data_IF_624214858316
#
_entry.id   IF_624214858316
#
_cell.length_a   1.000
_cell.length_b   1.000
_cell.length_c   1.000
_cell.angle_alpha   90.00
_cell.angle_beta   90.00
_cell.angle_gamma   90.00
#
_symmetry.space_group_name_H-M   'P 1'
#
loop_
_entity.id
_entity.type
_entity.pdbx_description
1 polymer ?
#
# COMPACT_ATOMS: atom_id res chain seq x y z
N UNK A 1 22.66 -3.09 20.20
CA UNK A 1 21.48 -2.70 19.68
C UNK A 1 21.32 -4.24 18.84
N UNK A 2 20.40 -4.82 18.57
CA UNK A 2 19.87 -6.15 17.56
C UNK A 2 20.05 -5.20 16.60
N UNK A 3 20.13 -5.62 15.20
CA UNK A 3 19.69 -4.83 13.74
C UNK A 3 19.24 -5.73 13.11
N UNK A 4 18.18 -5.06 12.84
CA UNK A 4 17.17 -6.00 12.09
C UNK A 4 17.26 -5.10 10.60
N UNK A 5 17.31 -6.12 9.10
CA UNK A 5 17.32 -5.42 7.76
C UNK A 5 16.03 -5.79 7.52
N UNK A 6 15.30 -4.49 6.91
CA UNK A 6 14.04 -4.82 6.07
C UNK A 6 13.93 -4.65 4.78
N UNK A 7 13.38 -5.41 3.94
CA UNK A 7 13.66 -5.65 2.35
C UNK A 7 12.34 -5.38 1.89
N UNK A 8 12.00 -4.19 0.99
CA UNK A 8 10.62 -4.21 0.70
C UNK A 8 10.71 -4.35 -1.08
N UNK A 9 10.13 -5.49 -1.41
CA UNK A 9 9.77 -5.90 -2.39
C UNK A 9 8.27 -5.19 -3.18
N UNK A 10 8.30 -4.71 -4.52
CA UNK A 10 6.63 -4.97 -5.34
C UNK A 10 6.04 -3.23 -5.37
N UNK A 11 5.11 -3.04 -4.34
CA UNK A 11 4.28 -1.66 -4.89
C UNK A 11 4.56 -0.59 -3.25
N UNK A 12 3.90 0.76 -3.81
CA UNK A 12 4.08 1.62 -2.71
C UNK A 12 2.84 1.01 -2.02
N UNK A 13 2.00 0.22 -1.86
CA UNK A 13 1.16 -0.64 -0.16
C UNK A 13 1.84 -0.93 0.64
N UNK A 14 3.26 -1.91 0.18
CA UNK A 14 4.38 -2.86 0.78
C UNK A 14 5.28 -1.62 1.57
N UNK A 15 5.51 -0.72 0.44
CA UNK A 15 6.48 0.32 1.25
C UNK A 15 5.76 0.45 2.52
N UNK A 16 4.32 1.33 2.61
CA UNK A 16 3.94 2.24 3.52
C UNK A 16 3.69 0.69 4.34
N UNK A 17 3.28 -0.49 4.50
CA UNK A 17 3.51 -1.78 5.01
C UNK A 17 4.54 -1.67 6.33
N UNK A 18 5.93 -1.64 5.23
CA UNK A 18 7.33 -1.92 5.40
C UNK A 18 7.48 -0.87 6.39
N UNK A 19 7.41 1.18 6.03
CA UNK A 19 7.68 2.01 6.64
C UNK A 19 6.59 2.20 8.03
N UNK A 20 5.70 1.42 8.18
CA UNK A 20 4.93 1.21 10.06
C UNK A 20 5.52 0.11 10.52
N UNK A 21 5.98 -0.98 9.74
CA UNK A 21 6.74 -2.05 10.32
C UNK A 21 8.22 -1.62 11.07
N UNK A 22 8.72 -0.44 10.22
CA UNK A 22 10.31 0.09 10.80
C UNK A 22 10.07 1.04 11.79
N UNK A 23 9.09 1.80 12.09
CA UNK A 23 8.70 2.60 12.99
C UNK A 23 8.73 2.01 14.47
N UNK A 24 7.34 0.71 14.31
CA UNK A 24 7.31 -0.38 15.60
C UNK A 24 8.51 -0.73 15.96
N UNK A 25 9.27 -1.44 15.15
CA UNK A 25 10.74 -2.17 15.34
C UNK A 25 11.74 -1.26 15.69
N UNK A 26 12.05 0.20 15.14
CA UNK A 26 12.47 0.94 15.80
C UNK A 26 12.19 1.51 17.74
N UNK A 27 10.89 1.58 17.78
CA UNK A 27 10.40 2.05 19.10
C UNK A 27 10.49 0.89 19.94
N UNK A 28 10.83 -0.29 19.08
CA UNK A 28 10.87 -1.60 20.49
C UNK A 28 12.39 -1.97 20.85
N UNK A 29 13.03 -0.98 20.25
CA UNK A 29 14.81 -0.85 20.49
C UNK A 29 15.69 -1.69 19.70
N UNK A 30 15.03 -1.65 18.29
CA UNK A 30 15.83 -2.36 16.89
C UNK A 30 16.71 -1.17 16.47
N UNK A 31 17.86 -1.41 15.99
CA UNK A 31 18.68 -0.68 15.14
C UNK A 31 17.95 -0.91 13.68
N UNK A 32 17.07 -0.67 12.86
CA UNK A 32 16.72 -0.97 11.62
C UNK A 32 17.26 -0.64 10.28
N UNK A 33 17.65 -1.39 9.34
CA UNK A 33 18.21 -0.84 8.42
C UNK A 33 17.22 -1.09 7.34
N UNK A 34 17.57 -0.44 6.02
CA UNK A 34 15.91 -0.59 4.94
C UNK A 34 17.09 -1.11 3.83
N UNK A 35 16.71 -2.49 3.04
CA UNK A 35 17.59 -2.69 1.66
C UNK A 35 18.63 -2.38 1.59
N UNK A 36 19.24 -2.58 2.86
CA UNK A 36 20.81 -2.84 2.77
C UNK A 36 21.40 -4.15 2.46
N UNK A 37 22.15 -4.19 1.03
CA UNK A 37 22.86 -5.50 0.89
C UNK A 37 24.10 -5.62 1.52
N UNK A 38 24.74 -4.71 2.34
CA UNK A 38 26.20 -4.50 2.91
C UNK A 38 25.32 -4.49 4.67
N UNK A 39 24.95 -5.79 5.59
CA UNK A 39 24.76 -5.35 6.45
C UNK A 39 25.16 -6.36 7.66
N UNK A 40 25.58 -6.34 8.81
CA UNK A 40 25.86 -7.03 9.62
C UNK A 40 24.38 -7.67 10.74
N UNK A 41 23.41 -7.80 10.14
CA UNK A 41 21.88 -7.72 10.78
C UNK A 41 21.45 -9.19 10.71
N UNK A 42 21.63 -9.43 12.22
CA UNK A 42 21.30 -10.71 12.55
C UNK A 42 19.18 -11.44 12.11
N UNK A 43 18.93 -10.44 11.94
CA UNK A 43 17.41 -10.13 12.08
C UNK A 43 16.71 -9.61 10.30
N UNK A 44 16.63 -10.52 8.82
CA UNK A 44 15.73 -9.89 8.01
C UNK A 44 14.59 -10.34 8.18
N UNK A 45 13.81 -9.05 7.97
CA UNK A 45 12.25 -9.39 7.36
C UNK A 45 12.02 -9.10 5.68
N UNK A 46 11.46 -9.78 4.88
CA UNK A 46 11.14 -9.71 3.21
C UNK A 46 9.96 -9.37 3.57
N UNK A 47 9.40 -7.99 2.88
CA UNK A 47 8.10 -8.12 2.26
C UNK A 47 7.86 -7.96 1.03
N UNK A 48 6.76 -9.18 0.47
CA UNK A 48 7.21 -9.40 -0.78
C UNK A 48 5.97 -9.55 -1.69
N UNK A 49 6.10 -9.34 -2.80
CA UNK A 49 4.77 -9.66 -3.51
C UNK A 49 4.39 -10.53 -4.37
N UNK A 50 3.30 -10.81 -4.19
CA UNK A 50 2.59 -12.26 -4.94
C UNK A 50 1.33 -11.95 -6.36
N UNK A 51 1.52 -10.55 -6.85
CA UNK A 51 0.34 -9.96 -7.71
C UNK A 51 1.26 -10.67 -9.18
N UNK A 52 1.47 -10.24 -9.81
CA UNK A 52 2.52 -10.90 -10.92
C UNK A 52 3.73 -11.78 -11.13
N UNK A 53 3.72 -12.01 -12.16
CA UNK A 53 4.55 -12.99 -12.04
C UNK A 53 6.16 -13.51 -11.88
N UNK A 54 6.60 -11.70 -12.68
CA UNK A 54 8.18 -11.56 -12.09
C UNK A 54 8.37 -11.06 -10.93
N UNK A 55 7.52 -10.47 -10.19
CA UNK A 55 7.18 -9.65 -8.90
C UNK A 55 7.39 -11.11 -7.79
N UNK A 56 7.17 -12.08 -8.38
CA UNK A 56 6.75 -13.22 -7.40
C UNK A 56 7.97 -13.85 -7.53
N UNK A 57 8.76 -14.28 -8.79
CA UNK A 57 10.33 -14.59 -9.06
C UNK A 57 11.17 -13.88 -8.33
N UNK A 58 11.12 -12.46 -8.45
CA UNK A 58 12.36 -11.75 -7.49
C UNK A 58 11.73 -11.71 -6.17
N UNK A 59 10.89 -12.05 -5.25
CA UNK A 59 10.49 -12.12 -3.89
C UNK A 59 10.87 -13.74 -3.93
N UNK A 60 10.97 -15.38 -4.35
CA UNK A 60 11.23 -16.02 -4.62
C UNK A 60 13.00 -16.07 -4.41
N UNK A 61 13.37 -15.16 -5.48
CA UNK A 61 14.84 -15.22 -5.59
C UNK A 61 15.40 -14.51 -4.32
N UNK A 62 14.69 -13.66 -3.48
CA UNK A 62 15.51 -12.84 -2.86
C UNK A 62 14.95 -13.55 -1.52
N UNK A 63 13.80 -14.39 -0.96
CA UNK A 63 14.17 -15.37 0.09
C UNK A 63 14.97 -16.19 0.10
N UNK A 64 15.02 -17.13 -1.22
CA UNK A 64 16.12 -18.35 -1.03
C UNK A 64 17.29 -18.04 -0.71
N UNK A 65 17.62 -16.51 -1.24
CA UNK A 65 19.55 -16.24 -0.95
C UNK A 65 19.09 -16.14 0.79
N UNK A 66 18.63 -15.15 1.12
CA UNK A 66 18.69 -15.03 2.53
C UNK A 66 18.19 -16.57 3.14
N UNK A 67 17.69 -17.07 2.51
CA UNK A 67 17.36 -18.78 3.36
C UNK A 67 19.33 -19.44 3.45
N UNK A 68 20.05 -19.76 2.33
CA UNK A 68 21.18 -19.52 2.35
C UNK A 68 22.37 -18.95 2.87
N UNK A 69 21.82 -17.69 3.43
CA UNK A 69 22.94 -16.55 4.15
C UNK A 69 22.45 -17.32 5.42
N UNK A 70 21.07 -17.71 5.88
CA UNK A 70 20.77 -18.31 7.43
C UNK A 70 21.31 -19.92 7.48
N UNK A 71 21.27 -20.47 6.70
CA UNK A 71 22.25 -21.81 6.45
C UNK A 71 23.77 -21.35 6.94
N UNK A 72 24.31 -20.68 6.45
CA UNK A 72 25.66 -20.02 6.38
C UNK A 72 26.01 -19.59 7.72
N UNK A 73 24.56 -18.79 8.57
CA UNK A 73 24.78 -18.68 9.77
C UNK A 73 25.26 -17.09 10.09
N UNK A 74 25.08 -16.52 8.78
CA UNK A 74 24.87 -14.89 8.38
C UNK A 74 23.77 -14.28 9.45
N UNK A 75 22.35 -15.17 8.90
CA UNK A 75 21.66 -14.43 9.32
C UNK A 75 20.96 -15.24 10.56
N UNK A 76 20.21 -15.35 11.50
CA UNK A 76 19.64 -16.05 12.78
C UNK A 76 17.90 -16.13 12.30
N UNK A 77 17.17 -14.67 12.25
CA UNK A 77 15.81 -14.94 12.32
C UNK A 77 15.53 -14.68 10.49
N UNK A 78 15.08 -15.54 10.07
CA UNK A 78 14.19 -14.87 8.82
C UNK A 78 12.79 -14.81 8.88
N UNK A 79 11.90 -13.22 8.41
CA UNK A 79 10.71 -13.36 8.29
C UNK A 79 10.19 -12.68 7.27
N UNK A 80 8.97 -13.87 6.36
CA UNK A 80 8.61 -13.35 5.42
C UNK A 80 6.95 -12.73 5.32
N UNK A 81 6.85 -11.78 5.07
CA UNK A 81 5.86 -11.10 4.79
C UNK A 81 4.89 -10.48 3.43
N UNK A 82 3.80 -10.19 3.30
CA UNK A 82 3.34 -9.56 2.65
C UNK A 82 2.78 -10.52 1.50
N UNK A 83 2.20 -10.35 0.14
CA UNK A 83 1.33 -10.27 -0.52
C UNK A 83 1.79 -12.00 -1.43
N UNK A 84 3.15 -12.56 -1.27
CA UNK A 84 3.45 -13.52 -2.05
C UNK A 84 2.99 -14.98 -0.62
N UNK A 85 3.56 -14.12 0.63
CA UNK A 85 3.53 -15.03 1.93
C UNK A 85 1.95 -15.47 2.49
N UNK A 86 1.19 -14.36 1.88
CA UNK A 86 -0.52 -13.96 2.55
C UNK A 86 -0.96 -15.53 0.98
N UNK A 87 -0.74 -15.46 0.24
CA UNK A 87 -1.42 -16.03 -1.05
C UNK A 87 -0.50 -18.01 -0.94
N UNK A 88 0.19 -18.58 -0.85
CA UNK A 88 1.24 -19.13 -0.80
C UNK A 88 1.87 -20.01 0.24
N UNK A 89 1.35 -19.00 1.61
CA UNK A 89 2.00 -19.49 3.01
C UNK A 89 2.71 -21.18 3.28
N UNK A 90 1.86 -22.04 2.82
CA UNK A 90 1.50 -23.52 2.81
C UNK A 90 3.01 -24.25 2.48
N UNK A 91 2.70 -23.45 0.69
CA UNK A 91 3.80 -23.99 0.22
C UNK A 91 5.09 -23.78 0.05
N UNK A 92 5.01 -22.25 0.40
CA UNK A 92 6.48 -21.50 0.75
C UNK A 92 7.27 -21.81 2.14
N UNK A 93 6.13 -23.00 3.11
CA UNK A 93 6.71 -23.26 4.17
C UNK A 93 7.30 -24.64 4.03
N UNK A 94 7.04 -25.01 3.17
CA UNK A 94 6.81 -26.82 2.83
C UNK A 94 8.51 -26.43 1.96
N UNK A 95 8.50 -25.55 0.96
CA UNK A 95 9.38 -25.71 0.17
C UNK A 95 11.00 -24.81 0.69
N UNK A 96 10.08 -23.61 1.57
CA UNK A 96 12.03 -23.13 2.46
C UNK A 96 11.53 -23.23 3.44
N UNK A 97 11.57 -24.30 4.70
CA UNK A 97 11.81 -24.34 5.86
C UNK A 97 12.69 -23.32 6.73
N UNK A 98 13.68 -22.96 6.07
CA UNK A 98 14.97 -21.86 6.72
C UNK A 98 14.04 -20.80 6.87
N UNK A 99 13.18 -20.37 6.36
CA UNK A 99 12.35 -19.41 7.24
C UNK A 99 11.27 -19.71 8.61
N UNK A 100 11.60 -18.45 9.17
CA UNK A 100 11.37 -19.04 10.90
C UNK A 100 9.87 -18.52 10.88
N UNK A 101 9.13 -17.60 10.18
CA UNK A 101 7.65 -17.83 10.45
C UNK A 101 6.83 -16.87 9.32
N UNK A 102 6.51 -16.82 8.63
CA UNK A 102 5.21 -16.62 7.43
C UNK A 102 4.39 -15.72 7.60
N UNK A 103 4.28 -14.49 7.34
CA UNK A 103 3.36 -13.28 8.02
C UNK A 103 2.23 -13.02 6.48
N UNK A 104 0.97 -12.83 6.92
CA UNK A 104 0.47 -12.14 5.48
C UNK A 104 0.48 -10.89 5.24
N UNK A 105 -0.10 -10.35 3.82
CA UNK A 105 0.14 -8.68 4.23
C UNK A 105 -0.65 -8.06 4.67
N UNK A 106 -1.66 -8.28 5.71
CA UNK A 106 -2.76 -7.70 6.73
C UNK A 106 -1.94 -8.01 8.28
N UNK A 107 -1.03 -9.01 8.58
CA UNK A 107 -0.75 -9.60 9.73
C UNK A 107 0.49 -9.25 9.93
N UNK A 108 1.68 -8.05 9.33
CA UNK A 108 2.78 -7.86 9.59
C UNK A 108 3.49 -7.37 10.64
N UNK A 109 2.27 -7.09 11.26
CA UNK A 109 2.70 -6.69 12.81
C UNK A 109 2.74 -7.99 13.90
N UNK A 110 2.64 -9.13 13.63
CA UNK A 110 2.86 -10.21 14.27
C UNK A 110 4.06 -10.32 14.26
N UNK A 111 5.25 -9.66 13.16
CA UNK A 111 6.73 -9.94 13.10
C UNK A 111 6.76 -9.21 14.74
N UNK A 112 6.61 -8.15 15.10
CA UNK A 112 6.70 -7.23 16.40
C UNK A 112 6.55 -8.31 17.81
N UNK A 113 5.55 -8.91 17.67
CA UNK A 113 5.24 -10.28 18.59
C UNK A 113 5.93 -11.27 18.29
N UNK A 114 6.75 -11.84 17.59
CA UNK A 114 7.72 -12.84 17.05
C UNK A 114 9.28 -12.26 17.64
N UNK A 115 9.03 -11.10 17.28
CA UNK A 115 10.64 -10.63 18.14
C UNK A 115 10.65 -10.58 19.89
N UNK A 116 8.99 -10.23 20.68
CA UNK A 116 8.74 -10.85 21.50
C UNK A 116 8.74 -9.04 22.30
N UNK A 117 8.36 -8.03 21.23
CA UNK A 117 7.70 -6.96 21.84
C UNK A 117 6.50 -6.34 21.63
N UNK A 118 5.40 -5.56 22.42
CA UNK A 118 4.66 -5.39 22.55
C UNK A 118 3.77 -4.37 21.39
N UNK A 119 2.84 -4.68 21.06
CA UNK A 119 2.18 -3.41 20.16
C UNK A 119 2.00 -2.34 20.79
N UNK A 120 2.22 -1.37 20.25
CA UNK A 120 1.77 0.04 21.14
C UNK A 120 0.80 0.58 19.96
N UNK A 121 -0.46 0.73 20.37
CA UNK A 121 -1.35 1.32 19.75
C UNK A 121 -1.21 3.12 19.27
N UNK A 122 -0.36 3.54 20.04
CA UNK A 122 0.42 5.19 19.78
C UNK A 122 1.09 5.53 18.75
N UNK A 123 1.50 4.04 18.35
CA UNK A 123 2.87 4.01 17.17
C UNK A 123 1.50 3.66 15.84
N UNK A 124 0.75 3.81 15.79
CA UNK A 124 -0.22 3.14 14.49
C UNK A 124 -0.06 4.01 13.41
N UNK A 125 0.00 5.50 13.44
CA UNK A 125 0.23 6.54 12.56
C UNK A 125 1.76 6.75 12.46
N UNK A 126 2.45 6.37 13.20
CA UNK A 126 3.87 6.61 13.15
C UNK A 126 4.47 5.69 11.96
N UNK A 127 5.72 6.76 10.93
CA UNK A 127 6.05 5.84 9.94
C UNK A 127 7.53 6.25 9.93
N UNK A 128 8.72 5.33 9.64
CA UNK A 128 9.99 5.19 8.96
C UNK A 128 9.93 5.81 7.63
N UNK A 129 9.80 6.83 7.13
CA UNK A 129 9.96 7.01 5.19
C UNK A 129 11.11 6.17 4.92
N UNK A 130 11.03 5.55 3.62
CA UNK A 130 12.08 5.13 2.57
C UNK A 130 11.72 5.54 1.24
N UNK A 131 10.87 6.53 1.25
CA UNK A 131 10.70 7.36 -0.11
C UNK A 131 11.54 8.52 0.03
N UNK A 132 11.85 9.15 -0.84
CA UNK A 132 12.46 10.47 -0.89
C UNK A 132 12.14 11.86 0.22
N UNK A 133 12.28 12.59 0.66
CA UNK A 133 11.69 13.63 1.75
C UNK A 133 10.26 14.08 1.14
N UNK A 134 10.44 14.95 -0.22
CA UNK A 134 9.46 15.82 -0.55
C UNK A 134 7.96 14.85 -0.86
N UNK A 135 8.16 13.96 -0.94
CA UNK A 135 7.01 12.88 -0.66
C UNK A 135 6.32 11.52 -0.16
N UNK A 136 5.23 11.32 0.35
CA UNK A 136 5.19 9.70 0.81
C UNK A 136 3.60 9.46 0.26
N UNK A 137 3.58 8.01 0.35
CA UNK A 137 2.46 7.32 0.01
C UNK A 137 1.19 7.58 1.01
N UNK A 138 -0.25 7.95 1.30
CA UNK A 138 -0.98 7.65 2.47
C UNK A 138 -1.75 6.31 2.16
N UNK A 139 -1.93 5.46 2.53
CA UNK A 139 -2.56 4.57 2.31
C UNK A 139 -4.18 4.52 2.86
N UNK A 140 -4.98 4.63 2.12
CA UNK A 140 -6.33 5.18 2.78
C UNK A 140 -7.27 3.82 2.67
N UNK A 141 -6.78 2.86 2.47
CA UNK A 141 -7.66 1.67 2.60
C UNK A 141 -7.31 0.25 2.40
N UNK A 142 -7.49 -0.73 1.99
CA UNK A 142 -6.53 -2.01 2.43
C UNK A 142 -7.98 -3.12 1.28
N UNK A 143 -7.39 -3.88 0.88
CA UNK A 143 -8.73 -4.54 -0.05
C UNK A 143 -9.63 -3.84 -0.82
N UNK A 144 -10.09 -4.96 -1.63
CA UNK A 144 -10.85 -4.49 -2.60
C UNK A 144 -12.04 -5.49 -2.65
N UNK A 145 -13.50 -4.39 -2.72
CA UNK A 145 -14.50 -5.87 -3.35
C UNK A 145 -14.87 -5.76 -4.44
N UNK A 146 -14.33 -5.04 -5.53
CA UNK A 146 -14.32 -5.65 -7.04
C UNK A 146 -14.09 -7.15 -7.27
N UNK A 147 -14.48 -7.84 -7.95
CA UNK A 147 -14.19 -9.27 -8.45
C UNK A 147 -14.26 -8.98 -9.55
N UNK A 148 -13.12 -8.49 -9.85
CA UNK A 148 -12.75 -8.41 -11.50
C UNK A 148 -11.78 -9.71 -11.98
N UNK A 149 -12.11 -10.58 -12.68
CA UNK A 149 -11.86 -12.04 -13.41
C UNK A 149 -10.33 -12.10 -13.38
N UNK A 150 -9.26 -11.51 -13.70
CA UNK A 150 -8.28 -11.48 -14.07
C UNK A 150 -7.28 -10.95 -12.54
N UNK A 151 -7.94 -10.80 -11.21
CA UNK A 151 -7.63 -9.81 -10.47
C UNK A 151 -7.65 -10.58 -8.92
N UNK A 152 -6.30 -10.72 -8.67
CA UNK A 152 -6.25 -11.64 -7.52
C UNK A 152 -6.17 -11.54 -5.75
N UNK A 153 -6.84 -9.74 -6.09
CA UNK A 153 -6.67 -8.68 -4.79
C UNK A 153 -7.44 -9.39 -3.99
N UNK A 154 -8.62 -9.37 -4.14
CA UNK A 154 -9.53 -10.21 -3.59
C UNK A 154 -9.44 -11.23 -2.22
N UNK A 155 -8.02 -12.26 -2.93
CA UNK A 155 -7.60 -13.39 -2.40
C UNK A 155 -6.22 -13.08 -1.43
N UNK A 156 -6.08 -12.27 -1.96
CA UNK A 156 -4.26 -11.40 -1.71
C UNK A 156 -4.71 -10.56 -0.08
N UNK A 157 -5.51 -9.59 0.00
CA UNK A 157 -5.59 -7.94 0.23
C UNK A 157 -7.33 -7.89 1.04
N UNK A 158 -7.97 -9.40 0.74
CA UNK A 158 -8.90 -9.43 1.50
C UNK A 158 -10.04 -8.33 1.01
N UNK A 159 -11.31 -7.95 1.53
CA UNK A 159 -12.23 -7.47 1.93
C UNK A 159 -11.57 -5.88 1.57
N UNK A 160 -12.42 -4.97 1.30
CA UNK A 160 -12.22 -3.51 1.18
C UNK A 160 -12.60 -3.06 3.12
N UNK A 161 -11.24 -2.62 3.77
CA UNK A 161 -11.53 -2.14 4.92
C UNK A 161 -10.74 -0.22 4.90
N UNK A 162 -11.49 0.27 5.20
CA UNK A 162 -10.92 2.09 4.97
C UNK A 162 -10.39 2.22 6.60
N UNK A 163 -9.47 3.12 6.34
CA UNK A 163 -8.79 3.75 7.25
C UNK A 163 -10.11 5.15 7.93
N UNK A 164 -9.85 5.30 8.91
CA UNK A 164 -10.74 6.25 9.59
C UNK A 164 -10.07 7.86 9.26
N UNK A 165 -10.96 8.90 9.00
CA UNK A 165 -10.43 9.67 8.21
C UNK A 165 -9.35 10.25 9.25
N UNK A 166 -9.61 10.48 10.43
CA UNK A 166 -8.89 11.58 11.90
C UNK A 166 -7.44 10.70 11.77
N UNK A 167 -7.76 9.25 11.21
CA UNK A 167 -6.05 8.70 11.50
C UNK A 167 -5.67 9.02 10.34
N UNK A 168 -5.87 8.81 8.81
CA UNK A 168 -5.17 9.47 8.32
C UNK A 168 -4.55 11.31 8.22
N UNK A 169 -5.61 11.90 8.87
CA UNK A 169 -5.50 12.91 8.94
C UNK A 169 -4.00 13.66 10.02
N UNK A 170 -3.97 12.49 10.94
CA UNK A 170 -3.18 12.57 12.31
C UNK A 170 -1.29 11.98 11.10
N UNK A 171 -1.84 10.80 10.70
CA UNK A 171 -0.51 10.30 9.68
C UNK A 171 -0.14 11.64 9.01
N UNK A 172 -1.35 12.02 8.13
CA UNK A 172 -0.74 12.99 7.21
C UNK A 172 0.25 14.24 7.86
N UNK A 173 -0.38 14.65 8.57
CA UNK A 173 0.54 15.54 9.89
C UNK A 173 1.58 15.31 10.57
N UNK A 174 1.73 14.29 10.67
CA UNK A 174 3.41 13.45 10.95
C UNK A 174 4.19 13.50 10.31
N UNK A 175 3.94 13.32 8.67
CA UNK A 175 4.22 13.40 7.22
C UNK A 175 4.64 14.55 6.97
N UNK A 176 3.88 15.63 7.04
CA UNK A 176 4.13 17.05 6.84
C UNK A 176 5.06 17.49 8.16
N UNK A 177 5.03 17.10 9.40
CA UNK A 177 6.35 17.44 9.89
C UNK A 177 7.65 16.93 10.10
N UNK A 178 7.71 15.81 8.92
CA UNK A 178 8.97 14.99 8.53
C UNK A 178 9.25 16.19 6.85
N UNK A 179 8.85 16.90 6.56
CA UNK A 179 8.96 17.70 5.83
C UNK A 179 8.73 16.87 4.11
N UNK A 180 7.45 15.73 4.18
CA UNK A 180 6.73 15.57 3.19
C UNK A 180 5.97 17.26 2.43
N UNK A 181 5.45 16.90 1.47
CA UNK A 181 5.22 18.14 0.64
C UNK A 181 4.29 17.60 -0.39
N UNK A 182 4.26 16.80 -0.73
CA UNK A 182 3.22 15.76 -1.58
C UNK A 182 2.99 14.83 -1.36
N UNK A 183 1.67 14.37 -0.76
CA UNK A 183 0.82 13.16 -0.28
C UNK A 183 0.41 12.17 -1.64
N UNK A 184 1.00 10.95 -1.89
CA UNK A 184 0.27 10.29 -2.91
C UNK A 184 -0.77 9.25 -2.23
N UNK A 185 -1.99 9.47 -2.52
CA UNK A 185 -3.14 9.19 -1.99
C UNK A 185 -3.49 7.60 -3.07
N UNK A 186 -3.58 6.19 -1.71
CA UNK A 186 -3.03 5.10 -2.68
C UNK A 186 -4.49 3.98 -2.08
N UNK A 187 -4.80 3.53 -2.73
CA UNK A 187 -5.51 2.27 -2.17
C UNK A 187 -5.55 1.26 -3.12
N UNK A 188 -6.29 -0.05 -2.90
CA UNK A 188 -6.34 -0.87 -4.47
C UNK A 188 -7.77 0.08 -4.96
N UNK A 189 -8.45 0.50 -4.37
CA UNK A 189 -9.55 1.36 -5.24
C UNK A 189 -9.63 2.50 -4.07
N UNK A 190 -9.27 3.92 -4.45
CA UNK A 190 -9.74 5.24 -3.90
C UNK A 190 -11.15 5.25 -4.03
N UNK A 191 -11.47 5.35 -4.94
CA UNK A 191 -13.19 5.67 -5.13
C UNK A 191 -13.60 5.03 -4.07
N UNK A 192 -13.66 3.88 -3.51
CA UNK A 192 -14.54 3.12 -2.69
C UNK A 192 -14.76 3.52 -1.30
N UNK A 193 -13.34 4.34 -0.70
CA UNK A 193 -13.50 4.55 0.44
C UNK A 193 -14.44 5.18 0.92
N UNK A 194 -14.51 5.04 2.34
CA UNK A 194 -15.69 4.92 3.55
C UNK A 194 -16.86 4.55 3.61
N UNK A 195 -17.30 3.54 2.56
CA UNK A 195 -18.59 3.07 2.22
C UNK A 195 -18.97 1.50 3.67
N UNK A 196 -17.60 1.31 3.89
CA UNK A 196 -17.67 0.07 5.39
C UNK A 196 -17.68 1.16 6.24
N UNK A 197 -17.33 2.30 6.48
CA UNK A 197 -17.34 2.76 8.12
C UNK A 197 -18.10 4.00 7.61
N UNK A 198 -18.90 5.11 6.26
CA UNK A 198 -19.34 6.11 6.48
C UNK A 198 -20.82 5.73 6.25
N UNK A 199 -21.19 4.17 5.74
CA UNK A 199 -22.43 4.50 4.58
C UNK A 199 -22.10 4.65 3.41
N UNK A 200 -21.05 5.62 3.03
CA UNK A 200 -21.36 6.38 1.19
C UNK A 200 -19.86 6.40 1.32
N UNK A 201 -19.75 6.58 0.24
CA UNK A 201 -18.17 7.45 -0.42
C UNK A 201 -17.33 8.34 0.29
N UNK A 202 -16.84 8.37 0.79
CA UNK A 202 -15.78 9.70 1.20
C UNK A 202 -14.81 10.25 0.80
N UNK A 203 -14.10 9.55 -0.21
CA UNK A 203 -12.54 10.00 -1.06
C UNK A 203 -13.06 11.79 -1.23
N UNK A 204 -13.91 12.51 -1.78
CA UNK A 204 -14.19 13.85 -1.51
C UNK A 204 -13.63 14.63 -0.52
N UNK A 205 -14.45 13.93 0.42
CA UNK A 205 -14.04 14.55 2.01
C UNK A 205 -13.42 14.89 2.89
N UNK A 206 -12.35 13.51 2.47
CA UNK A 206 -10.95 13.00 2.89
C UNK A 206 -10.44 14.15 1.84
N UNK A 207 -10.01 13.88 0.98
CA UNK A 207 -9.18 15.00 0.12
C UNK A 207 -9.19 16.59 0.44
N UNK A 208 -10.84 17.28 0.59
CA UNK A 208 -10.83 18.53 1.48
C UNK A 208 -9.96 18.37 2.93
N UNK A 209 -9.74 17.52 3.55
CA UNK A 209 -9.66 17.93 4.81
C UNK A 209 -8.03 17.65 4.76
N UNK A 210 -7.41 16.46 3.82
CA UNK A 210 -5.78 16.52 3.53
C UNK A 210 -4.98 18.06 3.10
N UNK A 211 -6.23 18.87 2.20
CA UNK A 211 -5.89 19.71 1.52
C UNK A 211 -5.35 20.78 2.88
N UNK A 212 -6.18 21.16 4.27
CA UNK A 212 -6.10 21.96 4.97
C UNK A 212 -4.91 21.62 5.77
N UNK A 213 -4.35 20.68 5.73
CA UNK A 213 -2.84 20.77 6.36
C UNK A 213 -1.34 21.33 6.00
N UNK A 214 -1.19 21.83 6.96
CA UNK A 214 -0.25 22.95 6.84
C UNK A 214 0.77 21.99 6.51
N UNK A 215 2.32 22.56 5.38
CA UNK A 215 2.98 22.13 4.89
C UNK A 215 3.09 20.82 3.79
N UNK A 216 1.37 20.45 3.46
CA UNK A 216 1.21 19.72 2.05
C UNK A 216 1.29 20.82 1.38
N UNK A 217 1.84 20.38 -0.08
CA UNK A 217 1.77 21.55 -1.14
C UNK A 217 0.97 20.24 -2.08
N UNK A 218 0.58 19.64 -2.29
CA UNK A 218 0.54 18.49 -3.36
C UNK A 218 -0.47 17.30 -2.76
N UNK A 219 -1.34 16.70 -2.97
CA UNK A 219 -2.22 15.41 -3.24
C UNK A 219 -2.75 15.27 -4.39
N UNK A 220 -1.99 13.90 -4.88
CA UNK A 220 -2.18 13.23 -5.79
C UNK A 220 -2.52 11.81 -5.71
N UNK A 221 -3.82 11.84 -6.35
CA UNK A 221 -4.84 10.64 -6.49
C UNK A 221 -4.55 9.42 -7.08
N UNK A 222 -3.88 8.11 -6.32
CA UNK A 222 -3.76 7.17 -7.65
C UNK A 222 -5.20 5.67 -7.70
N UNK A 223 -5.03 4.80 -8.47
CA UNK A 223 -5.71 3.63 -8.67
C UNK A 223 -7.32 3.91 -8.38
N UNK A 224 -8.28 4.80 -8.93
CA UNK A 224 -8.86 5.43 -9.53
C UNK A 224 -9.77 3.80 -9.91
N UNK A 225 -10.99 3.82 -9.28
CA UNK A 225 -11.89 2.55 -10.75
C UNK A 225 -13.23 3.50 -11.07
N UNK A 226 -13.34 3.13 -12.27
CA UNK A 226 -14.46 4.06 -13.38
C UNK A 226 -15.58 3.84 -12.97
N UNK A 227 -16.01 2.86 -12.36
CA UNK A 227 -17.44 2.60 -12.32
C UNK A 227 -17.87 3.46 -11.52
N UNK A 228 -18.86 4.52 -11.76
CA UNK A 228 -19.89 5.44 -10.39
C UNK A 228 -18.71 5.86 -9.71
N UNK A 229 -18.12 6.51 -10.47
CA UNK A 229 -16.93 7.49 -10.28
C UNK A 229 -17.48 8.64 -9.75
N UNK A 230 -17.00 9.08 -8.41
CA UNK A 230 -17.66 10.28 -7.45
C UNK A 230 -17.09 11.48 -8.48
N UNK A 231 -18.66 12.42 -8.81
CA UNK A 231 -18.63 13.81 -9.72
C UNK A 231 -18.17 14.69 -8.50
N UNK A 232 -18.31 14.47 -7.25
CA UNK A 232 -17.58 14.91 -5.61
C UNK A 232 -15.98 15.48 -5.92
N UNK A 233 -15.50 14.34 -6.54
CA UNK A 233 -13.97 13.87 -6.37
C UNK A 233 -13.89 15.24 -7.36
N UNK A 234 -14.39 15.36 -8.79
CA UNK A 234 -14.07 15.84 -10.10
C UNK A 234 -13.94 17.21 -9.13
N UNK A 235 -15.29 18.15 -8.75
CA UNK A 235 -15.59 19.12 -8.63
C UNK A 235 -14.38 19.39 -7.14
N UNK A 236 -13.97 18.44 -6.20
CA UNK A 236 -12.90 18.69 -5.27
C UNK A 236 -11.92 18.83 -5.89
N UNK A 237 -11.53 18.20 -7.07
CA UNK A 237 -10.11 18.36 -7.87
C UNK A 237 -10.26 19.96 -8.93
N UNK A 238 -11.31 20.13 -9.25
CA UNK A 238 -11.68 21.24 -9.99
C UNK A 238 -10.71 22.93 -8.82
N UNK A 239 -11.88 22.37 -7.46
CA UNK A 239 -11.75 23.71 -7.03
C UNK A 239 -11.09 23.63 -5.63
N UNK A 240 -9.71 22.69 -5.65
CA UNK A 240 -8.76 22.58 -4.70
C UNK A 240 -7.66 22.84 -5.22
N UNK A 241 -6.80 23.88 -4.91
CA UNK A 241 -5.82 24.18 -5.51
C UNK A 241 -4.64 23.26 -5.30
N UNK A 242 -4.39 22.52 -4.57
CA UNK A 242 -3.21 21.47 -3.68
C UNK A 242 -3.52 19.77 -4.22
N UNK A 243 -4.73 19.66 -4.91
CA UNK A 243 -4.86 18.52 -5.37
C UNK A 243 -4.42 18.67 -6.87
N UNK A 244 -3.82 17.74 -7.43
CA UNK A 244 -3.23 17.28 -8.76
C UNK A 244 -4.08 17.24 -9.50
N UNK A 245 -4.32 17.71 -11.31
CA UNK A 245 -5.00 17.33 -11.92
C UNK A 245 -4.99 16.29 -12.75
N UNK A 246 -4.62 15.27 -12.32
CA UNK A 246 -4.25 13.81 -12.15
C UNK A 246 -5.20 13.10 -12.15
N UNK A 247 -5.44 11.72 -12.88
CA UNK A 247 -6.27 10.81 -12.44
C UNK A 247 -5.79 9.76 -13.07
N UNK A 248 -5.69 8.64 -12.26
CA UNK A 248 -4.89 7.53 -12.54
C UNK A 248 -5.89 6.13 -12.50
N UNK A 249 -6.72 5.93 -13.90
CA UNK A 249 -7.66 5.19 -13.87
C UNK A 249 -7.38 4.02 -14.80
N UNK A 250 -7.41 2.60 -14.57
CA UNK A 250 -7.31 1.49 -15.32
C UNK A 250 -8.93 1.23 -16.02
N UNK A 251 -8.83 1.38 -17.20
CA UNK A 251 -10.13 0.90 -17.73
C UNK A 251 -10.25 -0.37 -18.55
N UNK A 252 -8.93 -0.72 -18.56
CA UNK A 252 -8.85 -2.09 -18.85
C UNK A 252 -9.22 -2.56 -20.50
N UNK A 253 -10.04 -2.49 -20.97
CA UNK A 253 -10.85 -2.07 -22.32
C UNK A 253 -12.21 -1.09 -22.11
N UNK A 254 -12.33 -0.78 -24.19
CA UNK A 254 -13.33 0.23 -24.44
C UNK A 254 -14.54 -0.58 -24.52
N UNK A 255 -14.69 -2.03 -24.79
CA UNK A 255 -16.05 -2.69 -25.14
C UNK A 255 -16.82 -3.44 -23.81
N UNK A 256 -18.22 -2.90 -24.11
CA UNK A 256 -18.55 -3.55 -22.97
C UNK A 256 -18.93 -5.15 -23.21
N UNK A 257 -18.92 -5.83 -23.92
CA UNK A 257 -18.64 -7.05 -24.02
C UNK A 257 -17.38 -7.52 -23.69
N UNK A 258 -16.22 -6.93 -23.90
CA UNK A 258 -14.55 -7.88 -22.89
C UNK A 258 -14.78 -7.16 -21.92
N UNK A 259 -15.62 -5.62 -21.14
CA UNK A 259 -15.86 -5.42 -19.61
C UNK A 259 -16.69 -6.63 -19.06
N UNK A 260 -17.54 -6.80 -19.13
CA UNK A 260 -18.64 -8.14 -18.70
C UNK A 260 -17.73 -9.04 -19.05
N UNK A 261 -17.36 -9.58 -20.06
CA UNK A 261 -16.21 -10.57 -19.46
C UNK A 261 -15.33 -11.01 -18.52
N UNK A 262 -14.65 -9.58 -18.45
CA UNK A 262 -13.70 -8.98 -17.29
C UNK A 262 -14.20 -8.98 -16.06
N UNK A 263 -15.85 -8.82 -15.34
CA UNK A 263 -16.51 -8.70 -14.60
C UNK A 263 -15.94 -7.45 -13.93
N UNK A 264 -15.41 -6.18 -14.85
CA UNK A 264 -15.60 -4.84 -15.01
C UNK A 264 -17.32 -4.34 -14.79
N UNK A 265 -17.16 -3.06 -13.97
CA UNK A 265 -18.56 -3.00 -13.84
C UNK A 265 -19.12 -1.53 -14.28
N UNK A 266 -17.81 -1.11 -15.53
CA UNK A 266 -18.18 -0.11 -16.17
C UNK A 266 -18.38 -0.29 -17.63
N UNK A 267 -19.17 0.57 -17.80
CA UNK A 267 -19.63 0.64 -19.60
C UNK A 267 -18.25 1.71 -20.60
N UNK A 268 -18.47 1.66 -21.81
CA UNK A 268 -18.15 2.38 -22.54
C UNK A 268 -18.40 4.09 -22.51
N UNK A 269 -19.76 3.89 -22.04
CA UNK A 269 -20.45 5.10 -22.14
C UNK A 269 -19.97 5.93 -20.85
N UNK A 270 -19.80 5.49 -19.76
CA UNK A 270 -19.21 5.71 -18.54
C UNK A 270 -17.44 6.43 -18.79
N UNK A 271 -16.69 5.45 -19.51
CA UNK A 271 -15.53 5.33 -19.68
C UNK A 271 -15.28 7.08 -20.46
N UNK A 272 -16.21 6.80 -21.67
CA UNK A 272 -16.03 8.20 -22.41
C UNK A 272 -16.35 9.59 -21.93
N UNK A 273 -17.13 9.10 -20.81
CA UNK A 273 -17.83 10.95 -20.14
C UNK A 273 -16.57 11.41 -19.49
N UNK A 274 -16.07 10.23 -18.72
CA UNK A 274 -14.73 10.79 -17.78
C UNK A 274 -13.59 11.04 -18.47
N UNK A 275 -13.34 10.22 -19.38
CA UNK A 275 -12.20 10.92 -20.33
C UNK A 275 -12.72 12.58 -21.34
N UNK A 276 -13.47 12.66 -21.38
CA UNK A 276 -14.37 14.15 -22.04
C UNK A 276 -14.26 15.07 -21.21
N UNK A 277 -14.37 14.94 -20.14
CA UNK A 277 -14.51 16.11 -18.68
C UNK A 277 -13.24 16.36 -18.37
N UNK A 278 -11.90 14.96 -18.77
CA UNK A 278 -10.57 15.28 -18.48
C UNK A 278 -10.24 16.55 -19.55
N UNK A 279 -10.51 15.82 -20.65
CA UNK A 279 -10.52 16.58 -22.23
C UNK A 279 -10.66 18.04 -22.28
N UNK A 280 -12.18 18.19 -21.56
CA UNK A 280 -12.31 19.82 -21.85
C UNK A 280 -11.68 20.94 -20.49
N UNK A 281 -10.94 20.36 -19.91
CA UNK A 281 -10.12 20.90 -19.10
C UNK A 281 -8.78 21.77 -19.68
N UNK A 282 -8.13 21.14 -20.59
CA UNK A 282 -7.36 21.29 -21.17
C UNK A 282 -7.45 22.80 -22.93
N UNK A 283 -8.37 22.99 -23.03
CA UNK A 283 -8.67 23.72 -23.84
C UNK A 283 -8.69 25.33 -23.20
N UNK A 284 -8.26 25.58 -22.54
CA UNK A 284 -8.40 26.80 -21.70
C UNK A 284 -6.86 27.59 -21.49
#
# INVERSE_FOLDING_TARGET
MKKINVITLGCSKNTVDSEHLMARLAAAGYEVLFDSDRTDAKVVVINTCGFIGDAKQESIDMILRAAAAKQAGKIERLFVVGCLSERYADELRAEIPEVDDYFGARTWDGIVRALGASEDPALATERRLTTPKHYAYLKISEGCNWKCGYCAIPLIRGAHVSVPMEELEEEARKLAGQGVRELMVIAQDTTYYGIDLYGRRMLAELLRRLCRIDGIEWIRLHYAYPAGFPDEVIEAMASEPKICKYLDIPFQHISDAQLASMHRRHTKAEACLLYTSDAADEED
#
